data_IF_797922376048
#
_entry.id   IF_797922376048
#
_cell.length_a   1.000
_cell.length_b   1.000
_cell.length_c   1.000
_cell.angle_alpha   90.00
_cell.angle_beta   90.00
_cell.angle_gamma   90.00
#
_symmetry.space_group_name_H-M   'P 1'
#
loop_
_entity.id
_entity.type
_entity.pdbx_description
1 polymer ?
#
# COMPACT_ATOMS: atom_id res chain seq x y z
N UNK A 1 50.98 -42.56 -30.84
CA UNK A 1 50.22 -41.49 -29.96
C UNK A 1 48.73 -40.88 -30.67
N UNK A 2 48.74 -40.45 -31.88
CA UNK A 2 47.46 -39.22 -32.13
C UNK A 2 46.30 -40.49 -32.87
N UNK A 3 46.79 -41.69 -33.52
CA UNK A 3 46.20 -42.58 -34.10
C UNK A 3 45.75 -43.70 -32.64
N UNK A 4 46.29 -43.88 -31.53
CA UNK A 4 45.38 -44.32 -30.05
C UNK A 4 44.56 -43.48 -29.91
N UNK A 5 44.67 -42.21 -29.68
CA UNK A 5 44.08 -41.46 -29.05
C UNK A 5 42.21 -41.02 -30.02
N UNK A 6 42.45 -41.54 -31.49
CA UNK A 6 41.54 -41.25 -32.57
C UNK A 6 40.60 -42.75 -32.29
N UNK A 7 41.48 -44.10 -32.08
CA UNK A 7 40.77 -45.08 -31.88
C UNK A 7 39.91 -45.22 -30.39
N UNK A 8 40.29 -44.35 -29.36
CA UNK A 8 39.62 -44.64 -27.85
C UNK A 8 38.63 -43.64 -27.76
N UNK A 9 38.57 -42.60 -28.90
CA UNK A 9 37.46 -41.36 -28.93
C UNK A 9 36.41 -42.54 -29.94
N UNK A 10 37.14 -42.87 -30.86
CA UNK A 10 35.63 -43.79 -32.16
C UNK A 10 34.81 -44.82 -30.97
N UNK A 11 35.84 -45.71 -30.15
CA UNK A 11 35.10 -46.05 -29.28
C UNK A 11 33.86 -46.08 -28.18
N UNK A 12 34.63 -44.74 -27.32
CA UNK A 12 33.64 -43.89 -27.13
C UNK A 12 32.01 -43.64 -27.13
N UNK A 13 32.72 -42.78 -28.11
CA UNK A 13 31.50 -42.63 -29.15
C UNK A 13 30.69 -44.07 -29.50
N UNK A 14 31.22 -44.53 -29.96
CA UNK A 14 30.52 -46.26 -30.69
C UNK A 14 29.94 -46.81 -29.44
N UNK A 15 29.96 -46.54 -27.67
CA UNK A 15 29.27 -47.16 -26.41
C UNK A 15 28.34 -46.33 -26.08
N UNK A 16 28.61 -44.51 -26.23
CA UNK A 16 28.08 -44.19 -26.05
C UNK A 16 26.51 -43.90 -26.85
N UNK A 17 26.76 -44.36 -28.37
CA UNK A 17 25.83 -44.05 -29.77
C UNK A 17 24.61 -45.68 -29.41
N UNK A 18 25.38 -46.45 -29.01
CA UNK A 18 24.87 -47.58 -28.72
C UNK A 18 23.98 -48.03 -27.40
N UNK A 19 24.01 -46.99 -26.29
CA UNK A 19 22.83 -46.55 -25.08
C UNK A 19 22.54 -45.70 -25.30
N UNK A 20 22.22 -44.82 -26.11
CA UNK A 20 21.57 -43.47 -26.73
C UNK A 20 20.31 -43.17 -25.73
N UNK A 21 19.60 -44.04 -25.86
CA UNK A 21 18.16 -44.09 -24.99
C UNK A 21 18.42 -44.37 -23.72
N UNK A 22 19.55 -45.07 -22.80
CA UNK A 22 19.20 -45.37 -21.22
C UNK A 22 20.03 -43.64 -21.22
N UNK A 23 21.23 -43.35 -21.90
CA UNK A 23 21.75 -41.98 -21.40
C UNK A 23 20.91 -40.49 -21.48
N UNK A 24 20.40 -40.67 -22.69
CA UNK A 24 18.92 -39.71 -23.18
C UNK A 24 17.96 -39.40 -21.77
N UNK A 25 17.39 -40.66 -21.26
CA UNK A 25 16.63 -41.04 -20.18
C UNK A 25 16.84 -39.97 -19.07
N UNK A 26 18.02 -40.68 -18.52
CA UNK A 26 19.04 -40.03 -17.38
C UNK A 26 19.58 -38.69 -17.79
N UNK A 27 19.85 -38.49 -18.39
CA UNK A 27 20.01 -37.24 -19.52
C UNK A 27 18.54 -35.76 -18.84
N UNK A 28 17.64 -36.37 -19.28
CA UNK A 28 16.48 -35.61 -19.29
C UNK A 28 15.71 -35.90 -17.77
N UNK A 29 16.32 -36.86 -16.74
CA UNK A 29 16.09 -36.95 -16.10
C UNK A 29 16.34 -35.61 -14.76
N UNK A 30 17.49 -35.83 -14.89
CA UNK A 30 18.97 -34.48 -14.44
C UNK A 30 18.67 -33.28 -14.60
N UNK A 31 18.26 -32.89 -15.79
CA UNK A 31 17.61 -32.12 -16.28
C UNK A 31 16.64 -31.42 -15.88
N UNK A 32 15.91 -32.33 -15.80
CA UNK A 32 14.33 -31.74 -15.25
C UNK A 32 14.40 -31.47 -13.82
N UNK A 33 15.26 -32.29 -12.76
CA UNK A 33 15.66 -32.43 -11.68
C UNK A 33 16.52 -30.99 -11.24
N UNK A 34 17.36 -30.47 -12.11
CA UNK A 34 18.38 -29.19 -11.87
C UNK A 34 16.92 -28.22 -12.41
N UNK A 35 16.71 -28.10 -13.14
CA UNK A 35 15.43 -27.42 -13.38
C UNK A 35 14.30 -26.75 -12.55
N UNK A 36 13.98 -27.62 -11.95
CA UNK A 36 12.92 -27.55 -10.54
C UNK A 36 13.58 -27.25 -9.35
N UNK A 37 14.81 -27.55 -9.45
CA UNK A 37 16.00 -27.16 -8.66
C UNK A 37 16.13 -25.58 -8.53
N UNK A 38 16.69 -25.01 -9.62
CA UNK A 38 17.08 -23.57 -10.20
C UNK A 38 15.65 -22.63 -10.34
N UNK A 39 14.25 -23.37 -10.48
CA UNK A 39 13.21 -22.54 -10.12
C UNK A 39 12.65 -22.40 -8.67
N UNK A 40 12.86 -23.44 -8.19
CA UNK A 40 12.64 -23.33 -6.61
C UNK A 40 13.75 -22.36 -5.82
N UNK A 41 15.22 -22.32 -6.24
CA UNK A 41 16.00 -21.06 -5.85
C UNK A 41 15.71 -19.54 -6.48
N UNK A 42 14.86 -19.83 -7.80
CA UNK A 42 15.06 -18.45 -8.07
C UNK A 42 13.67 -17.74 -7.64
N UNK A 43 12.59 -18.12 -7.35
CA UNK A 43 11.45 -18.03 -7.10
C UNK A 43 11.24 -17.34 -6.09
N UNK A 44 11.60 -17.86 -4.52
CA UNK A 44 12.17 -17.14 -3.56
C UNK A 44 12.81 -15.48 -3.14
N UNK A 45 13.85 -15.12 -3.74
CA UNK A 45 14.44 -14.04 -4.09
C UNK A 45 13.44 -12.90 -4.93
N UNK A 46 12.93 -13.53 -5.94
CA UNK A 46 12.11 -12.91 -7.04
C UNK A 46 10.68 -12.51 -5.77
N UNK A 47 9.95 -13.23 -5.12
CA UNK A 47 8.92 -13.04 -4.10
C UNK A 47 9.40 -11.84 -3.03
N UNK A 48 10.49 -12.28 -2.47
CA UNK A 48 10.70 -11.27 -1.74
C UNK A 48 11.35 -9.64 -1.83
N UNK A 49 11.55 -9.88 -3.37
CA UNK A 49 12.00 -8.89 -3.94
C UNK A 49 10.62 -7.35 -4.45
N UNK A 50 9.76 -8.42 -4.89
CA UNK A 50 8.18 -7.93 -4.98
C UNK A 50 7.74 -7.77 -3.53
N UNK A 51 7.37 -8.38 -2.54
CA UNK A 51 7.13 -7.65 -1.34
C UNK A 51 7.62 -6.66 -0.63
N UNK A 52 9.02 -6.40 -0.56
CA UNK A 52 9.68 -5.17 -0.16
C UNK A 52 8.80 -3.72 -1.15
N UNK A 53 9.14 -4.42 -2.40
CA UNK A 53 8.20 -3.18 -3.14
C UNK A 53 6.95 -3.26 -2.98
N UNK A 54 5.99 -3.99 -2.48
CA UNK A 54 4.82 -3.65 -1.91
C UNK A 54 4.72 -2.65 -0.40
N UNK A 55 5.71 -2.26 -0.16
CA UNK A 55 5.65 -1.81 1.52
C UNK A 55 5.71 -0.49 0.49
N UNK A 56 6.37 0.00 -0.30
CA UNK A 56 6.77 1.26 -0.93
C UNK A 56 5.61 1.51 -1.94
N UNK A 57 4.52 0.72 -1.93
CA UNK A 57 3.89 1.39 -2.86
C UNK A 57 2.39 2.27 -2.69
N UNK A 58 2.54 2.51 -1.21
CA UNK A 58 1.99 3.32 -0.80
C UNK A 58 2.63 4.77 -0.46
N UNK A 59 1.70 5.59 -0.63
CA UNK A 59 1.89 7.27 -0.68
C UNK A 59 2.40 7.43 0.13
N UNK A 60 2.10 7.37 1.56
CA UNK A 60 1.90 7.78 2.83
C UNK A 60 1.69 6.84 4.03
N UNK A 61 2.29 7.18 5.49
CA UNK A 61 2.52 6.06 6.54
C UNK A 61 0.93 5.65 6.57
N UNK A 62 0.32 6.16 6.49
CA UNK A 62 -1.69 5.53 6.85
C UNK A 62 -2.48 6.63 5.34
N UNK A 63 -2.84 5.00 5.05
CA UNK A 63 -4.05 5.12 3.90
C UNK A 63 -5.54 4.84 4.71
N UNK A 64 -6.55 5.62 4.41
CA UNK A 64 -7.51 5.29 5.73
C UNK A 64 -8.92 5.45 4.57
N UNK A 65 -9.38 4.28 4.43
CA UNK A 65 -10.59 4.06 3.48
C UNK A 65 -12.09 3.90 4.44
N UNK A 66 -12.77 4.56 4.18
CA UNK A 66 -14.12 4.93 4.79
C UNK A 66 -15.18 3.89 4.24
N UNK A 67 -16.38 3.84 5.15
CA UNK A 67 -17.10 2.69 4.97
C UNK A 67 -18.44 3.14 4.16
N UNK A 68 -18.78 4.73 4.24
CA UNK A 68 -19.30 5.22 3.23
C UNK A 68 -18.51 6.44 2.91
N UNK A 69 -18.72 7.36 1.71
CA UNK A 69 -18.54 8.50 1.30
C UNK A 69 -19.59 9.87 2.21
N UNK A 70 -18.34 10.25 2.53
CA UNK A 70 -18.74 11.19 4.20
C UNK A 70 -20.04 12.18 3.66
N UNK A 71 -20.36 12.43 2.08
CA UNK A 71 -20.65 13.94 1.36
C UNK A 71 -21.77 13.14 0.24
N UNK A 72 -21.55 11.90 -0.10
CA UNK A 72 -23.08 11.42 -0.77
C UNK A 72 -24.43 11.81 -0.41
N UNK A 73 -24.93 12.07 0.50
CA UNK A 73 -26.36 11.92 1.21
C UNK A 73 -26.75 13.03 2.04
N UNK A 74 -26.10 14.52 2.30
CA UNK A 74 -26.45 15.49 3.24
C UNK A 74 -27.12 16.27 1.86
N UNK A 75 -28.06 17.11 2.50
CA UNK A 75 -28.35 18.17 1.89
C UNK A 75 -27.31 19.51 1.86
N UNK A 76 -27.64 20.36 0.95
CA UNK A 76 -26.93 21.51 1.47
C UNK A 76 -26.19 22.12 2.92
N UNK A 77 -26.99 22.06 3.56
CA UNK A 77 -26.82 22.27 5.44
C UNK A 77 -26.11 21.62 5.78
N UNK A 78 -26.50 20.32 6.10
CA UNK A 78 -25.44 19.30 6.49
C UNK A 78 -23.92 19.50 5.95
N UNK A 79 -23.70 19.58 4.64
CA UNK A 79 -22.77 19.57 4.47
C UNK A 79 -21.89 21.00 4.78
N UNK A 80 -22.40 22.18 5.16
CA UNK A 80 -21.82 22.90 5.72
C UNK A 80 -21.50 23.19 7.32
N UNK A 81 -22.80 22.27 7.71
CA UNK A 81 -21.99 21.72 9.30
C UNK A 81 -20.60 20.88 9.54
N UNK A 82 -21.24 19.59 7.89
CA UNK A 82 -19.16 19.52 8.09
C UNK A 82 -18.41 20.04 8.23
N UNK A 83 -18.25 20.99 7.25
CA UNK A 83 -17.27 21.41 6.58
C UNK A 83 -16.87 22.42 7.91
N UNK A 84 -17.88 22.66 8.66
CA UNK A 84 -17.38 23.79 10.06
C UNK A 84 -16.63 23.18 10.98
N UNK A 85 -17.39 21.73 11.12
CA UNK A 85 -16.66 20.90 12.08
C UNK A 85 -15.11 20.23 11.64
N UNK A 86 -14.77 20.06 10.50
CA UNK A 86 -13.97 19.95 10.05
C UNK A 86 -12.79 20.98 9.93
N UNK A 87 -13.41 22.09 9.57
CA UNK A 87 -12.09 23.19 9.49
C UNK A 87 -12.23 23.64 11.29
N UNK A 88 -12.65 23.36 12.08
CA UNK A 88 -12.31 23.73 13.60
C UNK A 88 -11.49 22.49 14.20
N UNK A 89 -11.62 21.59 13.54
CA UNK A 89 -10.99 20.64 13.93
C UNK A 89 -9.59 20.20 13.35
N UNK A 90 -9.29 21.14 12.16
CA UNK A 90 -8.01 21.78 11.75
C UNK A 90 -7.17 22.40 12.59
N UNK A 91 -7.54 22.61 13.39
CA UNK A 91 -6.89 23.57 14.34
C UNK A 91 -6.52 22.80 15.85
N UNK A 92 -5.12 23.29 16.94
CA UNK A 92 -4.81 22.81 17.88
C UNK A 92 -6.11 22.81 19.24
N UNK A 93 -6.49 21.46 19.52
CA UNK A 93 -7.82 21.70 20.41
C UNK A 93 -7.47 22.30 21.67
N UNK A 94 -6.06 22.67 21.78
CA UNK A 94 -5.88 23.58 22.72
C UNK A 94 -5.89 24.94 23.02
N UNK A 95 -6.45 25.39 21.47
CA UNK A 95 -6.28 26.77 21.16
C UNK A 95 -8.29 27.11 21.04
N UNK A 96 -8.86 25.81 20.90
CA UNK A 96 -10.41 25.96 20.70
C UNK A 96 -10.88 26.05 22.72
N UNK A 97 -10.41 25.21 23.41
CA UNK A 97 -10.84 25.00 24.58
C UNK A 97 -9.90 26.26 25.56
N UNK A 98 -8.65 26.68 24.93
CA UNK A 98 -8.60 27.64 25.47
C UNK A 98 -9.50 28.87 25.51
N UNK A 99 -9.97 29.15 23.98
CA UNK A 99 -10.96 30.26 23.85
C UNK A 99 -12.15 29.85 24.77
N UNK A 100 -13.17 28.70 24.70
CA UNK A 100 -14.04 28.37 25.22
C UNK A 100 -14.12 28.62 26.87
N UNK A 101 -12.92 28.03 27.52
CA UNK A 101 -12.48 28.64 29.00
C UNK A 101 -12.83 30.06 29.38
N UNK A 102 -11.91 30.52 28.69
CA UNK A 102 -12.03 32.66 28.48
C UNK A 102 -13.11 32.49 28.22
N UNK A 103 -14.19 32.21 27.53
CA UNK A 103 -15.75 32.48 27.24
C UNK A 103 -16.63 32.38 28.86
N UNK A 104 -16.27 30.85 29.30
CA UNK A 104 -16.99 30.53 30.89
C UNK A 104 -16.47 31.90 31.68
N UNK A 105 -15.09 31.63 31.99
CA UNK A 105 -14.78 32.87 32.46
C UNK A 105 -15.21 34.34 32.42
N UNK A 106 -15.39 35.17 31.46
CA UNK A 106 -16.24 36.23 31.17
C UNK A 106 -17.83 35.80 31.46
N UNK A 107 -18.34 35.20 31.14
CA UNK A 107 -19.39 34.53 32.00
C UNK A 107 -19.49 34.78 33.42
N UNK A 108 -19.36 33.85 33.70
CA UNK A 108 -18.99 34.34 35.07
C UNK A 108 -18.75 35.91 35.98
N UNK A 109 -17.60 36.25 35.62
CA UNK A 109 -17.15 37.72 35.60
C UNK A 109 -18.50 38.62 35.58
N UNK A 110 -18.96 38.61 34.20
CA UNK A 110 -20.66 39.18 33.85
C UNK A 110 -21.11 38.92 35.39
N UNK A 111 -21.68 37.75 35.77
CA UNK A 111 -22.77 37.80 36.68
C UNK A 111 -22.73 37.86 38.21
N UNK A 112 -21.38 38.28 38.29
CA UNK A 112 -20.58 38.43 39.40
C UNK A 112 -21.04 40.16 39.38
N UNK A 113 -20.59 40.94 38.32
CA UNK A 113 -20.68 42.18 38.61
C UNK A 113 -22.16 41.96 37.82
N UNK A 114 -22.95 41.72 37.57
CA UNK A 114 -24.68 42.10 37.78
C UNK A 114 -24.62 42.11 38.88
N UNK A 115 -24.34 41.09 39.67
CA UNK A 115 -24.82 41.10 41.17
C UNK A 115 -24.12 41.62 42.19
N UNK A 116 -23.14 42.39 41.94
CA UNK A 116 -22.68 43.24 42.70
C UNK A 116 -23.27 44.86 42.00
N UNK A 117 -23.71 44.97 40.77
CA UNK A 117 -24.52 46.12 40.51
C UNK A 117 -26.33 46.35 41.00
N UNK A 118 -26.51 44.89 41.42
CA UNK A 118 -27.77 44.71 41.79
C UNK A 118 -28.23 45.48 43.53
N UNK A 119 -26.72 45.02 44.14
CA UNK A 119 -26.65 44.99 45.57
C UNK A 119 -26.36 46.61 46.06
N UNK A 120 -25.84 47.31 44.82
CA UNK A 120 -25.30 48.81 44.85
C UNK A 120 -26.39 49.63 44.62
N UNK A 121 -27.54 48.93 44.01
CA UNK A 121 -28.90 49.92 43.23
C UNK A 121 -29.45 49.55 44.34
N UNK A 122 -29.46 48.33 45.22
CA UNK A 122 -30.41 48.10 46.37
C UNK A 122 -30.09 48.71 47.89
N UNK A 123 -28.88 48.49 47.91
CA UNK A 123 -28.49 49.10 49.08
C UNK A 123 -27.27 50.41 48.86
N UNK A 124 -27.55 51.54 48.05
CA UNK A 124 -26.72 52.26 47.68
C UNK A 124 -25.48 52.85 48.99
N UNK A 125 -24.29 52.24 49.13
CA UNK A 125 -22.85 52.64 49.66
C UNK A 125 -21.92 52.96 48.92
N UNK A 126 -20.60 54.26 48.92
CA UNK A 126 -19.55 53.61 48.88
C UNK A 126 -18.59 52.25 48.72
N UNK A 127 -19.07 51.66 49.41
CA UNK A 127 -18.67 50.39 49.54
C UNK A 127 -18.95 49.24 48.52
N UNK A 128 -20.56 49.11 48.38
CA UNK A 128 -21.29 48.51 47.43
C UNK A 128 -20.83 49.19 46.21
N UNK A 129 -20.92 50.99 45.93
CA UNK A 129 -20.65 51.06 44.72
C UNK A 129 -19.04 51.04 44.15
N UNK A 130 -18.31 50.91 44.64
CA UNK A 130 -16.58 50.39 44.80
C UNK A 130 -16.32 48.60 44.25
N UNK A 131 -17.37 47.93 44.97
CA UNK A 131 -17.32 46.67 44.47
C UNK A 131 -17.97 46.65 43.14
N UNK A 132 -19.19 46.79 43.06
CA UNK A 132 -19.79 46.86 41.33
C UNK A 132 -18.64 47.90 40.16
N UNK A 133 -17.71 48.78 40.65
CA UNK A 133 -16.99 49.24 39.87
C UNK A 133 -15.26 48.54 39.73
N UNK A 134 -15.42 47.61 40.86
CA UNK A 134 -13.88 46.64 40.50
C UNK A 134 -14.77 45.04 39.99
N UNK A 135 -15.90 44.67 40.11
CA UNK A 135 -16.80 43.55 39.32
C UNK A 135 -16.28 44.14 37.94
N UNK A 136 -16.86 45.32 37.43
CA UNK A 136 -17.23 45.54 36.18
C UNK A 136 -15.74 45.45 35.44
N UNK A 137 -14.42 46.27 36.38
CA UNK A 137 -13.01 46.23 35.80
C UNK A 137 -12.40 44.63 35.47
N UNK A 138 -12.99 43.76 36.29
CA UNK A 138 -13.12 42.24 36.24
C UNK A 138 -13.72 41.83 34.72
N UNK A 139 -14.63 41.85 34.21
CA UNK A 139 -15.15 41.71 32.86
C UNK A 139 -14.31 42.62 32.08
N UNK A 140 -13.76 43.34 31.95
CA UNK A 140 -13.53 43.90 30.59
C UNK A 140 -11.54 43.28 30.99
N UNK A 141 -11.68 43.04 31.91
CA UNK A 141 -10.06 42.04 32.01
C UNK A 141 -10.12 40.87 31.73
N UNK A 142 -11.10 40.11 31.44
CA UNK A 142 -12.04 38.60 31.08
C UNK A 142 -12.14 38.97 29.44
N UNK A 143 -12.99 40.20 29.36
CA UNK A 143 -12.96 40.22 27.91
C UNK A 143 -11.85 40.82 26.96
N UNK A 144 -10.62 41.10 27.49
CA UNK A 144 -9.44 41.40 26.73
C UNK A 144 -8.99 39.74 26.49
N UNK A 145 -8.76 39.41 27.59
CA UNK A 145 -8.29 37.98 27.57
C UNK A 145 -8.83 36.85 27.06
N UNK A 146 -10.29 37.14 26.41
CA UNK A 146 -11.15 35.94 25.34
C UNK A 146 -10.78 36.74 24.58
N UNK A 147 -11.15 37.73 24.03
CA UNK A 147 -10.36 38.46 22.65
C UNK A 147 -9.08 37.59 22.26
N UNK A 148 -8.07 38.01 23.19
CA UNK A 148 -6.48 37.85 22.66
C UNK A 148 -6.95 35.98 22.57
N UNK A 149 -7.20 35.06 22.92
CA UNK A 149 -7.62 33.80 22.25
C UNK A 149 -8.40 33.73 21.17
N UNK A 150 -9.08 34.50 21.00
CA UNK A 150 -9.80 34.61 19.88
C UNK A 150 -8.85 34.86 19.10
N UNK A 151 -8.58 35.10 19.25
CA UNK A 151 -7.56 36.08 17.60
C UNK A 151 -6.24 35.10 17.70
N UNK A 152 -5.74 34.18 18.72
CA UNK A 152 -4.61 33.73 18.23
C UNK A 152 -5.99 32.19 17.47
N UNK A 153 -6.87 31.91 17.91
CA UNK A 153 -7.39 30.51 17.22
C UNK A 153 -7.72 31.13 15.87
N UNK A 154 -8.46 32.27 15.59
CA UNK A 154 -8.42 33.05 14.64
C UNK A 154 -7.21 33.23 13.58
N UNK A 155 -6.29 33.37 14.20
CA UNK A 155 -5.24 33.48 13.47
C UNK A 155 -4.31 31.73 13.09
N UNK A 156 -5.07 30.98 13.60
CA UNK A 156 -4.94 29.32 13.66
C UNK A 156 -5.52 28.99 12.34
N UNK A 157 -6.75 29.63 12.23
CA UNK A 157 -8.11 29.40 11.48
C UNK A 157 -7.58 29.74 10.18
N UNK A 158 -7.14 31.01 9.44
CA UNK A 158 -6.63 31.75 8.61
C UNK A 158 -7.53 32.85 8.33
N UNK A 159 -8.41 32.84 9.44
CA UNK A 159 -9.58 34.09 8.84
C UNK A 159 -9.56 35.25 9.69
N UNK A 160 -10.36 35.74 10.29
CA UNK A 160 -11.10 37.13 11.20
C UNK A 160 -11.04 36.68 12.25
N UNK A 161 -11.85 37.26 13.43
CA UNK A 161 -12.15 37.06 14.61
C UNK A 161 -13.50 36.93 14.62
N UNK A 162 -14.03 37.55 13.69
CA UNK A 162 -15.70 37.49 13.57
C UNK A 162 -15.96 36.27 13.02
N UNK A 163 -15.48 35.92 12.29
CA UNK A 163 -15.75 34.50 11.53
C UNK A 163 -15.28 33.64 12.54
N UNK A 164 -14.10 33.22 12.98
CA UNK A 164 -13.53 32.48 14.29
C UNK A 164 -15.44 32.34 15.24
N UNK A 165 -15.77 33.64 15.64
CA UNK A 165 -16.46 33.50 16.71
C UNK A 165 -17.90 32.81 15.88
N UNK A 166 -18.41 33.25 14.63
CA UNK A 166 -19.04 32.76 13.85
C UNK A 166 -18.93 31.46 13.40
N UNK A 167 -17.69 30.11 13.33
CA UNK A 167 -17.67 29.27 13.13
C UNK A 167 -17.56 28.55 14.73
N UNK A 168 -17.00 28.86 15.98
CA UNK A 168 -17.62 28.14 16.89
C UNK A 168 -19.21 28.20 17.54
N UNK A 169 -19.68 29.43 16.91
CA UNK A 169 -21.57 29.32 17.04
C UNK A 169 -22.16 28.66 16.53
N UNK A 170 -21.97 28.61 15.35
CA UNK A 170 -22.19 27.40 14.48
C UNK A 170 -21.94 25.88 15.01
N UNK A 171 -20.80 25.47 15.13
CA UNK A 171 -20.53 24.15 15.88
C UNK A 171 -21.36 23.76 17.04
N UNK A 172 -21.37 25.04 17.90
CA UNK A 172 -21.99 24.79 19.41
C UNK A 172 -23.25 24.53 18.96
N UNK A 173 -24.05 24.32 17.92
CA UNK A 173 -25.48 24.07 17.02
C UNK A 173 -25.34 22.72 16.42
N UNK A 174 -24.60 22.38 15.98
CA UNK A 174 -24.58 20.93 15.27
C UNK A 174 -24.41 19.59 16.40
N UNK A 175 -25.85 19.04 16.09
CA UNK A 175 -25.76 17.81 16.95
C UNK A 175 -24.77 17.08 16.32
N UNK A 176 -23.94 16.61 17.04
CA UNK A 176 -23.00 15.76 16.95
C UNK A 176 -23.05 14.11 17.04
N UNK A 177 -24.55 14.10 17.78
CA UNK A 177 -25.11 12.67 18.03
C UNK A 177 -26.45 12.55 17.19
N UNK A 178 -26.45 13.07 15.88
CA UNK A 178 -27.28 12.86 14.85
C UNK A 178 -26.35 11.81 13.93
N UNK A 179 -26.92 10.89 13.50
CA UNK A 179 -26.15 9.83 12.58
C UNK A 179 -25.66 10.43 11.04
N UNK A 180 -26.63 11.93 10.83
CA UNK A 180 -26.11 12.01 9.58
C UNK A 180 -25.17 13.40 9.57
N UNK A 181 -24.38 13.07 10.43
CA UNK A 181 -23.32 14.36 10.68
C UNK A 181 -22.21 13.22 11.23
N UNK A 182 -21.06 13.33 9.86
CA UNK A 182 -19.51 12.56 9.88
C UNK A 182 -18.62 13.34 10.20
N UNK A 183 -18.59 13.48 11.87
CA UNK A 183 -17.47 14.44 12.44
C UNK A 183 -16.07 13.31 11.91
N UNK A 184 -14.79 13.68 11.64
CA UNK A 184 -13.58 13.17 11.94
C UNK A 184 -13.64 13.37 13.32
N UNK A 185 -13.06 12.12 13.98
CA UNK A 185 -12.76 12.72 15.66
C UNK A 185 -11.63 13.47 16.12
N UNK A 186 -11.99 13.90 16.48
CA UNK A 186 -10.49 14.78 17.04
C UNK A 186 -10.26 14.53 18.11
N UNK A 187 -9.22 13.42 18.89
CA UNK A 187 -8.08 13.40 20.29
C UNK A 187 -7.11 13.89 20.25
N UNK A 188 -6.45 14.25 21.10
CA UNK A 188 -5.26 15.02 21.43
C UNK A 188 -4.66 15.24 20.15
N UNK A 189 -4.65 14.52 19.06
CA UNK A 189 -3.64 14.47 17.99
C UNK A 189 -4.36 14.90 16.65
N UNK A 190 -5.93 15.23 16.86
CA UNK A 190 -6.75 14.82 15.80
C UNK A 190 -6.57 16.44 14.79
N UNK A 191 -6.51 17.59 15.51
CA UNK A 191 -6.81 18.66 14.85
C UNK A 191 -5.87 19.37 13.81
N UNK A 192 -4.42 18.71 14.29
CA UNK A 192 -3.22 19.10 13.69
C UNK A 192 -3.13 18.17 12.27
N UNK A 193 -3.43 16.85 12.82
CA UNK A 193 -3.40 16.21 11.65
C UNK A 193 -4.28 15.73 10.43
N UNK A 194 -5.21 16.09 10.77
CA UNK A 194 -6.91 16.00 9.69
C UNK A 194 -6.17 17.38 8.59
N UNK A 195 -5.59 18.80 8.96
CA UNK A 195 -5.35 19.75 8.80
C UNK A 195 -3.87 19.60 7.50
N UNK A 196 -3.19 18.35 7.80
CA UNK A 196 -1.94 17.47 6.90
C UNK A 196 -3.24 16.46 5.91
N UNK A 197 -3.90 15.54 6.53
CA UNK A 197 -4.69 14.82 5.53
C UNK A 197 -5.17 15.47 4.42
N UNK A 198 -5.19 14.50 3.25
CA UNK A 198 -5.65 14.61 1.81
C UNK A 198 -6.37 13.68 1.89
N UNK A 199 -7.81 14.51 1.39
CA UNK A 199 -9.03 13.51 0.88
C UNK A 199 -8.61 12.62 -0.72
N UNK A 200 -9.15 11.71 -0.63
CA UNK A 200 -8.91 11.27 -1.99
C UNK A 200 -10.30 10.04 -2.32
N UNK A 201 -10.61 9.76 -3.52
CA UNK A 201 -11.24 8.88 -4.23
C UNK A 201 -10.48 7.93 -4.65
N UNK A 202 -11.60 6.32 -4.70
CA UNK A 202 -11.16 5.38 -4.99
C UNK A 202 -12.34 4.26 -5.33
N UNK A 203 -12.29 4.18 -6.89
CA UNK A 203 -13.25 3.77 -6.66
C UNK A 203 -13.15 1.93 -7.78
N UNK A 204 -13.26 1.05 -7.63
CA UNK A 204 -12.89 -0.80 -8.00
C UNK A 204 -13.31 -1.23 -9.12
N UNK A 205 -12.89 -0.84 -10.76
CA UNK A 205 -13.57 -1.51 -12.00
C UNK A 205 -12.55 -2.76 -12.39
N UNK A 206 -13.96 -3.40 -13.09
CA UNK A 206 -13.29 -4.50 -14.19
C UNK A 206 -12.66 -4.22 -14.96
N UNK A 207 -11.46 -4.94 -15.32
CA UNK A 207 -10.94 -4.59 -17.05
C UNK A 207 -11.53 -6.42 -17.51
N UNK A 208 -11.95 -6.76 -18.55
CA UNK A 208 -11.76 -7.83 -19.21
C UNK A 208 -11.10 -7.75 -20.31
N UNK A 209 -9.99 -8.64 -20.53
CA UNK A 209 -9.18 -8.67 -21.68
C UNK A 209 -9.68 -9.39 -23.08
N UNK A 210 -10.62 -10.21 -22.70
CA UNK A 210 -11.58 -11.01 -24.17
C UNK A 210 -10.45 -12.23 -24.37
N UNK A 211 -9.81 -12.36 -23.62
CA UNK A 211 -9.12 -13.87 -23.55
C UNK A 211 -9.23 -14.74 -22.83
N UNK A 212 -10.25 -14.90 -22.33
CA UNK A 212 -10.93 -15.88 -21.54
C UNK A 212 -10.14 -16.16 -20.27
N UNK A 213 -9.02 -15.24 -19.69
CA UNK A 213 -8.37 -15.39 -18.50
C UNK A 213 -8.93 -14.81 -17.54
N UNK A 214 -10.51 -14.50 -17.22
CA UNK A 214 -10.99 -13.75 -16.38
C UNK A 214 -11.05 -12.16 -16.29
N UNK A 215 -11.67 -11.14 -15.29
CA UNK A 215 -11.64 -9.96 -15.14
C UNK A 215 -10.80 -9.78 -14.19
N UNK A 216 -10.18 -8.55 -14.43
CA UNK A 216 -8.70 -7.89 -13.71
C UNK A 216 -9.38 -6.64 -12.95
N UNK A 217 -9.29 -6.54 -11.44
CA UNK A 217 -9.68 -5.34 -10.73
C UNK A 217 -8.83 -4.32 -10.97
N UNK A 218 -8.82 -3.03 -11.62
CA UNK A 218 -8.50 -1.74 -11.53
C UNK A 218 -8.73 -1.02 -10.55
N UNK A 219 -8.10 -0.48 -9.50
CA UNK A 219 -8.42 0.82 -8.96
C UNK A 219 -8.02 2.46 -9.67
N UNK A 220 -9.49 2.86 -9.93
CA UNK A 220 -9.23 4.19 -10.17
C UNK A 220 -9.62 4.80 -8.97
N UNK A 221 -8.16 5.77 -8.82
CA UNK A 221 -8.17 6.76 -7.66
C UNK A 221 -8.11 8.70 -8.61
N UNK A 222 -9.50 9.72 -7.77
CA UNK A 222 -9.39 10.27 -8.02
C UNK A 222 -8.53 10.99 -6.67
N UNK A 223 -7.44 11.92 -7.00
CA UNK A 223 -6.53 12.74 -5.95
C UNK A 223 -6.64 14.75 -6.49
N UNK A 224 -6.27 15.15 -5.68
CA UNK A 224 -5.67 16.49 -5.85
C UNK A 224 -4.61 16.84 -6.70
N UNK A 225 -5.11 17.65 -7.41
CA UNK A 225 -3.82 18.13 -8.34
C UNK A 225 -3.00 18.68 -8.09
N UNK A 226 -2.74 19.54 -6.44
CA UNK A 226 -1.59 19.67 -5.92
C UNK A 226 -1.31 18.51 -4.36
N UNK A 227 -1.32 17.78 -4.82
CA UNK A 227 -1.42 16.57 -4.11
C UNK A 227 0.54 16.54 -3.54
N UNK A 228 0.79 16.41 -2.25
CA UNK A 228 1.91 16.30 -1.86
C UNK A 228 2.04 14.85 -1.17
N UNK A 229 1.27 13.80 -1.36
CA UNK A 229 1.96 12.65 -0.97
C UNK A 229 2.02 11.99 -2.66
N UNK A 230 1.11 12.19 -3.68
CA UNK A 230 1.30 11.34 -5.24
C UNK A 230 2.46 12.56 -5.98
N UNK A 231 3.45 12.27 -5.28
CA UNK A 231 4.92 13.71 -5.98
C UNK A 231 4.79 13.05 -7.61
N UNK A 232 5.02 14.20 -8.32
CA UNK A 232 5.66 14.35 -9.76
C UNK A 232 4.04 12.98 -10.55
N UNK A 233 3.06 13.16 -10.09
CA UNK A 233 1.51 13.01 -10.92
C UNK A 233 0.72 14.18 -10.81
N UNK A 234 0.69 14.47 -12.30
CA UNK A 234 -0.01 15.62 -12.84
C UNK A 234 -0.97 15.21 -13.06
N UNK A 235 -2.52 15.17 -12.59
CA UNK A 235 -3.67 14.97 -12.78
C UNK A 235 -4.63 16.16 -13.23
N UNK A 236 -4.07 17.07 -13.23
CA UNK A 236 -4.79 18.21 -14.04
C UNK A 236 -5.39 18.59 -15.14
N UNK A 237 -6.03 19.51 -15.73
CA UNK A 237 -6.33 19.90 -16.54
C UNK A 237 -7.65 18.25 -17.93
N UNK A 238 -7.92 17.24 -16.74
CA UNK A 238 -8.30 15.99 -17.62
C UNK A 238 -7.83 15.41 -17.86
N UNK A 239 -6.68 14.99 -17.34
CA UNK A 239 -5.16 14.13 -17.57
C UNK A 239 -6.03 13.40 -17.10
N UNK A 240 -5.70 11.63 -17.32
CA UNK A 240 -5.66 10.67 -16.93
C UNK A 240 -4.40 9.65 -16.88
N UNK A 241 -3.58 9.55 -15.66
CA UNK A 241 -2.71 8.42 -15.78
C UNK A 241 -2.83 6.93 -15.39
N UNK A 242 -2.01 6.92 -15.70
CA UNK A 242 -2.15 5.20 -15.57
C UNK A 242 -0.53 4.57 -14.82
N UNK A 243 -1.14 3.75 -13.86
CA UNK A 243 0.21 2.95 -13.42
C UNK A 243 1.07 2.00 -14.16
N UNK A 244 2.22 2.02 -14.46
CA UNK A 244 2.93 1.87 -14.92
C UNK A 244 3.10 0.25 -14.96
N UNK A 245 2.69 -0.48 -13.89
CA UNK A 245 2.35 -1.91 -14.19
C UNK A 245 0.69 -2.40 -15.07
N UNK A 246 0.17 -1.51 -15.37
CA UNK A 246 -0.80 -1.50 -16.01
C UNK A 246 -0.48 -1.98 -17.44
N UNK A 247 0.80 -1.40 -18.30
CA UNK A 247 1.20 -0.68 -19.43
C UNK A 247 2.41 -2.40 -19.39
N UNK A 248 2.94 -2.53 -18.46
CA UNK A 248 3.09 -3.80 -18.39
C UNK A 248 2.63 -4.96 -18.91
N UNK A 249 1.71 -4.95 -18.10
CA UNK A 249 0.46 -5.97 -18.17
C UNK A 249 -0.54 -6.31 -19.69
N UNK A 250 -0.51 -5.34 -19.88
CA UNK A 250 -1.90 -5.06 -20.88
C UNK A 250 -1.11 -4.70 -22.51
N UNK A 251 0.27 -4.37 -22.52
CA UNK A 251 0.49 -3.50 -23.60
C UNK A 251 -0.30 -2.56 -24.51
N UNK A 252 -0.97 -1.93 -23.68
CA UNK A 252 -1.79 -0.67 -24.14
C UNK A 252 -0.92 0.04 -24.95
N UNK A 253 -1.61 0.56 -26.12
CA UNK A 253 -0.82 2.18 -26.96
C UNK A 253 -1.19 2.82 -26.85
N UNK A 254 -0.85 4.27 -27.23
CA UNK A 254 -0.81 5.46 -27.21
C UNK A 254 -2.27 5.53 -27.98
N UNK A 255 -3.29 6.51 -27.54
CA UNK A 255 -4.66 6.56 -27.59
C UNK A 255 -5.58 5.50 -27.98
N UNK A 256 -5.13 4.34 -27.34
CA UNK A 256 -6.34 3.20 -27.20
C UNK A 256 -7.26 3.64 -26.22
N UNK A 257 -8.54 3.51 -26.14
CA UNK A 257 -9.53 3.82 -25.45
C UNK A 257 -9.39 1.78 -24.02
N UNK A 258 -9.23 2.43 -23.37
CA UNK A 258 -9.43 1.51 -22.20
C UNK A 258 -11.10 1.19 -21.77
N UNK A 259 -12.09 -0.09 -21.97
CA UNK A 259 -13.35 0.17 -20.76
C UNK A 259 -12.45 -0.86 -19.93
N UNK A 260 -13.53 0.17 -18.91
CA UNK A 260 -13.69 -0.77 -17.62
C UNK A 260 -15.10 -0.59 -17.30
N UNK A 261 -15.40 -2.14 -16.74
CA UNK A 261 -17.12 -2.38 -16.27
C UNK A 261 -17.12 -2.11 -14.77
N UNK A 262 -18.06 -1.50 -14.47
CA UNK A 262 -18.61 -1.50 -12.97
C UNK A 262 -19.07 -3.06 -12.90
N UNK A 263 -18.76 -3.70 -11.92
CA UNK A 263 -19.45 -5.08 -11.64
C UNK A 263 -20.41 -5.03 -11.02
N UNK A 264 -21.05 -4.12 -10.52
CA UNK A 264 -22.67 -4.25 -9.85
C UNK A 264 -23.65 -3.41 -10.21
N UNK A 265 -23.24 -2.03 -11.25
CA UNK A 265 -24.30 -1.69 -11.71
C UNK A 265 -24.44 -1.71 -13.22
N UNK A 266 -23.32 -2.46 -14.18
CA UNK A 266 -23.55 -2.50 -15.27
C UNK A 266 -22.78 -0.91 -16.29
N UNK A 267 -22.44 -0.17 -15.49
CA UNK A 267 -22.05 0.95 -16.18
C UNK A 267 -20.44 0.56 -17.08
N UNK A 268 -20.06 1.16 -17.88
CA UNK A 268 -19.30 1.01 -18.76
C UNK A 268 -18.31 2.69 -18.94
N UNK A 269 -16.98 2.56 -18.19
CA UNK A 269 -16.21 3.62 -18.12
C UNK A 269 -14.98 3.27 -18.93
N UNK A 270 -14.78 4.36 -20.08
CA UNK A 270 -13.87 4.03 -21.39
C UNK A 270 -13.02 5.60 -21.07
N UNK A 271 -11.68 5.05 -20.99
CA UNK A 271 -10.73 5.98 -20.46
C UNK A 271 -9.47 6.03 -21.62
N UNK A 272 -9.13 6.91 -22.22
CA UNK A 272 -7.95 6.92 -23.07
C UNK A 272 -6.69 7.05 -22.51
N UNK A 273 -6.09 6.19 -23.07
CA UNK A 273 -4.57 6.44 -22.53
C UNK A 273 -3.83 7.48 -23.35
N UNK A 274 -2.99 8.36 -23.15
CA UNK A 274 -2.47 9.68 -23.98
C UNK A 274 -1.08 9.66 -23.96
N UNK A 275 -0.57 8.18 -23.92
CA UNK A 275 0.79 8.08 -23.97
C UNK A 275 1.65 8.10 -22.68
N UNK A 276 3.18 8.05 -22.75
CA UNK A 276 4.44 7.83 -21.72
C UNK A 276 3.83 9.00 -20.87
N UNK A 277 3.89 10.40 -21.02
CA UNK A 277 3.79 11.30 -20.07
C UNK A 277 2.52 11.20 -19.33
N UNK A 278 1.42 10.70 -18.99
CA UNK A 278 0.69 10.06 -19.04
C UNK A 278 0.93 8.81 -17.82
N UNK A 279 2.36 8.41 -17.55
CA UNK A 279 2.50 6.90 -16.49
C UNK A 279 3.19 7.46 -15.47
N UNK A 280 2.68 6.46 -14.54
CA UNK A 280 2.89 7.00 -13.15
C UNK A 280 3.47 5.83 -12.38
N UNK A 281 4.17 5.93 -11.49
CA UNK A 281 5.01 4.94 -10.56
C UNK A 281 5.53 3.90 -10.85
N UNK A 282 5.63 2.55 -9.86
CA UNK A 282 6.54 1.70 -10.30
C UNK A 282 5.84 0.57 -11.38
N UNK A 283 6.59 -0.29 -11.74
CA UNK A 283 5.83 -1.57 -12.64
C UNK A 283 5.09 -2.27 -11.84
N UNK A 284 5.11 -2.26 -10.52
CA UNK A 284 3.87 -3.05 -9.77
C UNK A 284 2.41 -2.45 -10.09
N UNK A 285 2.36 -1.00 -10.00
CA UNK A 285 1.49 0.06 -9.71
C UNK A 285 0.09 -0.66 -10.97
N UNK A 286 -1.11 -0.77 -10.15
CA UNK A 286 -1.94 -1.31 -11.00
C UNK A 286 -3.10 -0.58 -11.40
N UNK A 287 -2.92 0.90 -10.64
CA UNK A 287 -4.02 1.56 -10.52
C UNK A 287 -4.26 2.66 -11.89
N UNK A 288 -5.18 3.28 -12.22
CA UNK A 288 -5.09 4.29 -12.50
C UNK A 288 -5.84 5.91 -11.60
N UNK A 289 -4.90 6.75 -12.37
CA UNK A 289 -5.00 8.29 -11.42
C UNK A 289 -5.95 9.88 -12.32
N UNK A 290 -6.64 9.99 -12.12
CA UNK A 290 -7.04 11.43 -12.65
C UNK A 290 -7.00 12.33 -11.18
N UNK A 291 -7.82 13.89 -11.62
CA UNK A 291 -8.19 14.80 -10.88
C UNK A 291 -9.40 14.09 -9.60
N UNK A 292 -9.56 15.08 -8.64
CA UNK A 292 -10.64 14.43 -7.36
C UNK A 292 -11.96 14.96 -8.07
N UNK A 293 -11.76 16.21 -8.60
CA UNK A 293 -13.06 17.20 -9.74
C UNK A 293 -13.20 16.02 -10.96
N UNK A 294 -12.28 15.34 -11.72
CA UNK A 294 -12.51 14.75 -13.00
C UNK A 294 -13.26 13.08 -12.70
N UNK A 295 -12.34 13.07 -11.56
CA UNK A 295 -13.21 11.54 -10.90
C UNK A 295 -14.52 11.85 -10.24
N UNK A 296 -14.89 12.91 -9.92
CA UNK A 296 -16.40 12.80 -9.47
C UNK A 296 -17.13 13.27 -10.69
N UNK A 297 -17.06 13.83 -11.45
CA UNK A 297 -17.73 14.10 -12.79
C UNK A 297 -18.18 12.59 -13.68
N UNK A 298 -16.83 11.65 -14.10
CA UNK A 298 -16.74 10.70 -14.50
C UNK A 298 -17.90 9.94 -13.80
N UNK A 299 -17.70 9.95 -12.33
CA UNK A 299 -18.74 8.51 -11.52
C UNK A 299 -19.89 9.39 -10.99
N UNK A 300 -20.44 10.62 -11.82
CA UNK A 300 -21.96 11.43 -11.49
C UNK A 300 -21.92 11.57 -10.10
N UNK A 301 -20.79 11.99 -8.86
CA UNK A 301 -20.64 11.84 -7.63
C UNK A 301 -20.75 13.37 -7.28
N UNK A 302 -21.36 13.83 -6.19
CA UNK A 302 -21.49 15.37 -5.72
C UNK A 302 -19.50 15.73 -5.87
N UNK A 303 -19.49 16.91 -5.98
CA UNK A 303 -18.42 17.74 -5.87
C UNK A 303 -17.58 17.49 -4.92
N UNK A 304 -17.86 17.59 -3.89
CA UNK A 304 -17.34 16.73 -2.72
C UNK A 304 -16.77 15.78 -2.02
N UNK A 305 -17.14 15.01 -3.30
CA UNK A 305 -17.52 13.27 -2.61
C UNK A 305 -15.78 12.85 -2.73
N UNK A 306 -15.76 12.33 -1.29
CA UNK A 306 -14.66 11.32 -1.49
C UNK A 306 -14.69 10.47 -0.42
N UNK A 307 -13.75 9.27 -0.29
CA UNK A 307 -14.00 7.97 0.17
C UNK A 307 -12.83 7.34 0.87
N UNK A 308 -11.68 8.28 1.44
CA UNK A 308 -10.37 7.98 1.84
C UNK A 308 -10.14 9.12 2.23
N UNK A 309 -8.59 9.17 3.14
CA UNK A 309 -7.20 10.33 3.88
C UNK A 309 -6.50 9.34 3.73
N UNK A 310 -5.27 10.53 3.01
CA UNK A 310 -3.96 9.61 3.69
C UNK A 310 -3.37 10.83 4.22
N UNK A 311 -2.80 10.38 4.98
CA UNK A 311 -1.59 10.73 6.33
C UNK A 311 -0.48 10.55 6.65
N UNK A 312 0.32 11.02 7.28
CA UNK A 312 2.06 11.26 7.48
C UNK A 312 1.17 10.59 9.31
N UNK A 313 0.16 11.19 9.83
CA UNK A 313 -0.21 11.05 10.77
C UNK A 313 -1.13 10.35 11.46
N UNK A 314 -0.89 9.70 12.48
CA UNK A 314 -2.47 8.68 12.60
C UNK A 314 -3.77 9.71 12.94
N UNK A 315 -4.70 9.51 12.12
CA UNK A 315 -5.85 10.32 12.47
C UNK A 315 -6.72 9.65 13.02
N UNK A 316 -7.53 10.25 14.21
CA UNK A 316 -8.54 9.33 14.99
C UNK A 316 -10.07 9.73 14.01
N UNK A 317 -10.22 9.11 13.79
CA UNK A 317 -11.17 8.73 12.78
C UNK A 317 -12.32 8.09 13.92
N UNK A 318 -13.73 8.14 13.78
CA UNK A 318 -15.04 7.92 14.48
C UNK A 318 -15.18 6.39 13.96
N UNK A 319 -15.08 5.29 14.91
CA UNK A 319 -15.62 3.63 14.69
C UNK A 319 -16.28 3.54 13.19
N UNK A 320 -17.58 4.50 13.29
CA UNK A 320 -18.57 4.01 12.65
C UNK A 320 -18.80 4.12 10.90
N UNK A 321 -17.65 5.69 10.33
CA UNK A 321 -17.29 6.10 9.08
C UNK A 321 -16.00 5.12 8.81
N UNK A 322 -15.03 4.37 9.81
CA UNK A 322 -13.61 4.10 9.43
C UNK A 322 -13.96 2.79 9.18
N UNK A 323 -13.70 2.18 7.87
CA UNK A 323 -13.57 1.30 7.77
C UNK A 323 -12.24 0.32 7.61
N UNK A 324 -11.25 1.03 7.36
CA UNK A 324 -9.83 0.30 7.72
C UNK A 324 -8.62 2.04 7.61
N UNK A 325 -7.22 0.97 8.22
CA UNK A 325 -6.46 1.88 7.75
C UNK A 325 -5.46 0.91 7.23
N UNK A 326 -4.70 1.47 6.36
CA UNK A 326 -3.73 0.58 5.69
C UNK A 326 -2.22 1.12 5.89
N UNK A 327 -1.36 0.33 6.42
CA UNK A 327 -0.34 1.18 6.89
C UNK A 327 1.06 0.49 5.89
N UNK A 328 2.43 0.88 6.02
CA UNK A 328 3.37 0.29 5.20
C UNK A 328 3.76 -1.29 6.54
N UNK A 329 3.33 -1.68 7.88
CA UNK A 329 3.49 -2.75 7.95
C UNK A 329 2.47 -3.75 7.67
N UNK A 330 1.31 -3.15 7.36
CA UNK A 330 0.20 -4.42 7.20
C UNK A 330 0.48 -4.26 5.82
N UNK A 331 1.00 -4.13 4.53
CA UNK A 331 1.30 -4.65 3.64
C UNK A 331 2.72 -5.38 3.76
N UNK A 332 3.69 -4.93 4.71
CA UNK A 332 4.77 -6.23 4.82
C UNK A 332 3.96 -7.47 5.30
N UNK A 333 2.98 -7.29 6.48
CA UNK A 333 2.81 -8.47 7.12
C UNK A 333 1.94 -9.21 6.04
N UNK A 334 1.46 -9.37 4.94
CA UNK A 334 0.42 -8.98 4.03
C UNK A 334 1.74 -10.04 2.98
N UNK A 335 2.93 -9.51 2.74
CA UNK A 335 4.04 -9.85 2.06
C UNK A 335 4.41 -10.80 2.62
N UNK A 336 5.32 -10.74 4.06
CA UNK A 336 5.59 -12.18 4.80
C UNK A 336 4.69 -12.67 5.12
N UNK A 337 3.18 -13.08 5.12
CA UNK A 337 2.25 -14.23 5.30
C UNK A 337 2.41 -14.52 3.93
N UNK A 338 2.20 -14.00 2.76
CA UNK A 338 2.41 -14.93 1.44
C UNK A 338 3.75 -15.58 1.31
N UNK A 339 4.96 -14.93 1.50
CA UNK A 339 5.96 -15.16 1.16
C UNK A 339 6.58 -16.33 2.33
N UNK A 340 5.78 -16.32 3.63
CA UNK A 340 5.91 -18.00 4.54
C UNK A 340 4.98 -19.12 3.91
N UNK A 341 3.94 -18.58 3.29
CA UNK A 341 2.91 -20.09 2.65
C UNK A 341 3.63 -20.72 1.80
N UNK A 342 4.33 -19.41 0.54
CA UNK A 342 5.00 -20.23 -0.74
C UNK A 342 6.23 -20.51 -0.31
N UNK A 343 7.43 -20.20 0.66
CA UNK A 343 8.85 -20.48 1.25
C UNK A 343 8.45 -22.10 1.52
N UNK A 344 7.22 -22.43 2.37
CA UNK A 344 7.08 -23.56 2.29
C UNK A 344 6.83 -24.82 1.17
N UNK A 345 6.23 -24.16 -0.14
CA UNK A 345 5.90 -25.15 -1.04
C UNK A 345 7.18 -25.44 -1.55
N UNK A 346 7.60 -24.24 -1.59
CA UNK A 346 8.99 -24.26 -2.54
C UNK A 346 9.98 -24.88 -2.20
N UNK A 347 10.22 -24.99 -0.51
CA UNK A 347 11.14 -26.17 0.12
C UNK A 347 10.57 -27.43 0.07
N UNK A 348 9.59 -27.89 0.05
CA UNK A 348 8.74 -29.35 -0.18
C UNK A 348 9.62 -29.14 -1.69
N UNK A 349 9.44 -28.45 -2.44
CA UNK A 349 9.85 -28.91 -4.13
C UNK A 349 11.56 -28.98 -4.19
N UNK A 350 11.61 -28.20 -3.54
CA UNK A 350 13.41 -28.10 -3.70
C UNK A 350 13.73 -29.68 -2.73
N UNK A 351 13.56 -29.75 -1.67
CA UNK A 351 13.32 -31.50 -1.20
C UNK A 351 12.90 -32.56 -2.08
N UNK A 352 11.71 -32.58 -2.74
CA UNK A 352 11.52 -33.45 -4.04
C UNK A 352 12.13 -33.30 -5.50
N UNK A 353 13.17 -32.27 -5.80
CA UNK A 353 14.24 -32.13 -6.32
C UNK A 353 15.58 -32.44 -6.12
N UNK A 354 15.76 -32.40 -4.98
CA UNK A 354 17.15 -33.26 -4.53
C UNK A 354 17.05 -34.38 -4.34
N UNK A 355 15.62 -35.51 -4.10
CA UNK A 355 15.37 -36.44 -4.17
C UNK A 355 15.40 -37.34 -5.20
N UNK A 356 14.69 -36.38 -6.04
CA UNK A 356 15.13 -37.08 -7.51
C UNK A 356 16.37 -37.29 -8.41
N UNK A 357 16.85 -36.45 -8.18
CA UNK A 357 18.59 -35.39 -8.59
C UNK A 357 19.27 -37.14 -7.62
N UNK A 358 19.27 -37.49 -6.64
CA UNK A 358 20.11 -38.06 -5.98
C UNK A 358 19.49 -40.14 -6.26
N UNK A 359 18.54 -40.02 -6.69
CA UNK A 359 17.58 -41.28 -7.31
C UNK A 359 18.23 -41.75 -8.59
N UNK A 360 18.49 -40.45 -9.74
CA UNK A 360 18.82 -40.87 -10.89
C UNK A 360 20.76 -40.84 -10.82
N UNK A 361 21.06 -40.21 -10.07
CA UNK A 361 23.08 -40.06 -9.71
C UNK A 361 22.97 -41.71 -9.31
N UNK A 362 21.80 -42.36 -8.48
CA UNK A 362 22.09 -43.95 -8.27
C UNK A 362 21.91 -44.54 -8.99
N UNK A 363 21.47 -44.20 -10.17
CA UNK A 363 20.41 -45.36 -11.44
C UNK A 363 21.65 -45.23 -12.18
N UNK A 364 22.41 -43.63 -12.72
CA UNK A 364 23.56 -43.88 -13.72
C UNK A 364 24.52 -44.67 -13.51
N UNK A 365 24.77 -44.50 -11.75
CA UNK A 365 26.29 -45.13 -11.30
C UNK A 365 25.97 -46.40 -11.63
N UNK A 366 24.53 -46.93 -10.85
CA UNK A 366 24.53 -48.61 -11.19
C UNK A 366 24.40 -49.17 -12.75
N UNK A 367 23.99 -48.42 -13.87
CA UNK A 367 23.85 -48.46 -15.16
C UNK A 367 25.03 -48.36 -15.49
N UNK A 368 26.24 -47.81 -15.30
CA UNK A 368 27.39 -47.57 -15.21
C UNK A 368 28.22 -49.16 -14.91
N UNK A 369 27.91 -49.06 -13.28
CA UNK A 369 28.49 -50.70 -13.37
C UNK A 369 27.97 -52.06 -14.06
N UNK A 370 26.61 -52.35 -14.21
CA UNK A 370 26.19 -53.00 -14.77
C UNK A 370 26.84 -53.34 -16.02
N UNK A 371 26.91 -52.22 -16.84
CA UNK A 371 27.36 -52.16 -18.21
C UNK A 371 29.06 -52.74 -18.49
N UNK A 372 29.56 -52.17 -17.12
CA UNK A 372 31.25 -52.38 -17.18
C UNK A 372 31.33 -53.32 -16.35
N UNK A 373 30.29 -54.64 -15.79
CA UNK A 373 30.19 -55.87 -14.75
C UNK A 373 31.39 -57.02 -15.69
N UNK A 374 31.15 -57.03 -16.81
CA UNK A 374 32.24 -57.82 -17.84
C UNK A 374 33.66 -57.64 -17.63
N UNK A 375 33.90 -56.46 -17.97
CA UNK A 375 35.25 -55.59 -18.04
C UNK A 375 36.48 -55.53 -16.48
N UNK A 376 35.06 -55.40 -15.18
CA UNK A 376 35.42 -55.61 -14.15
C UNK A 376 35.77 -57.46 -13.35
N UNK A 377 35.09 -58.13 -14.21
CA UNK A 377 35.50 -59.10 -13.84
C UNK A 377 36.47 -59.91 -14.62
N UNK A 378 36.92 -59.08 -15.52
CA UNK A 378 38.29 -59.62 -16.29
C UNK A 378 39.38 -59.05 -15.70
N UNK A 379 39.37 -57.57 -15.23
CA UNK A 379 40.01 -57.11 -14.30
C UNK A 379 40.48 -58.34 -12.75
N UNK A 380 39.55 -58.32 -12.61
CA UNK A 380 39.08 -59.36 -11.02
C UNK A 380 40.53 -60.50 -11.33
N UNK A 381 39.85 -60.86 -12.60
CA UNK A 381 40.86 -61.82 -13.47
C UNK A 381 42.01 -61.77 -13.54
N UNK A 382 42.39 -61.27 -13.74
CA UNK A 382 43.95 -60.31 -14.04
C UNK A 382 44.64 -59.84 -12.57
N UNK A 383 43.68 -60.01 -11.30
CA UNK A 383 44.62 -60.20 -10.12
C UNK A 383 44.44 -58.59 -9.31
N UNK A 384 43.76 -57.50 -10.22
CA UNK A 384 43.28 -56.68 -9.29
C UNK A 384 42.66 -56.08 -8.44
N UNK A 385 42.47 -55.37 -7.17
CA UNK A 385 42.01 -55.41 -5.99
C UNK A 385 41.00 -54.55 -6.36
N UNK A 386 39.79 -54.86 -5.43
CA UNK A 386 38.70 -54.46 -5.78
C UNK A 386 38.67 -52.50 -5.09
N UNK A 387 39.73 -51.75 -4.82
CA UNK A 387 40.30 -50.75 -4.22
C UNK A 387 40.30 -50.11 -5.29
N UNK A 388 41.25 -50.64 -6.73
CA UNK A 388 42.01 -50.20 -8.05
C UNK A 388 40.96 -50.42 -8.75
N UNK A 389 40.19 -51.23 -8.98
CA UNK A 389 38.81 -51.17 -9.41
C UNK A 389 38.55 -49.78 -9.66
N UNK A 390 37.83 -49.82 -8.21
CA UNK A 390 37.17 -48.83 -7.65
C UNK A 390 37.57 -47.27 -8.08
N UNK A 391 38.75 -47.36 -7.86
CA UNK A 391 39.50 -46.05 -8.24
C UNK A 391 39.36 -45.72 -9.74
N UNK A 392 39.91 -46.78 -10.41
CA UNK A 392 39.81 -46.43 -12.07
C UNK A 392 38.48 -46.37 -12.45
N UNK A 393 37.46 -47.01 -12.18
CA UNK A 393 36.49 -45.99 -12.76
C UNK A 393 35.53 -44.66 -12.06
N UNK A 394 35.67 -44.51 -10.73
CA UNK A 394 35.67 -43.41 -10.45
C UNK A 394 36.49 -42.18 -11.09
N UNK A 395 38.06 -42.37 -11.35
CA UNK A 395 38.68 -41.50 -11.78
C UNK A 395 38.15 -41.22 -13.02
N UNK A 396 37.95 -42.00 -14.09
CA UNK A 396 37.14 -41.99 -15.33
C UNK A 396 36.24 -41.31 -15.21
N UNK A 397 35.31 -41.51 -14.70
CA UNK A 397 33.75 -40.52 -14.22
C UNK A 397 34.35 -39.37 -14.19
N UNK A 398 34.89 -38.65 -13.81
CA UNK A 398 35.56 -37.62 -12.94
C UNK A 398 36.34 -37.18 -14.26
N UNK A 399 37.10 -37.46 -14.51
CA UNK A 399 38.47 -36.93 -15.82
C UNK A 399 37.35 -37.16 -17.52
N UNK A 400 36.13 -37.65 -16.98
CA UNK A 400 35.32 -37.41 -18.73
C UNK A 400 35.40 -35.83 -18.35
N UNK A 401 35.29 -35.04 -17.31
CA UNK A 401 34.02 -33.37 -17.22
C UNK A 401 35.65 -32.74 -17.23
N UNK A 402 36.73 -32.80 -16.76
CA UNK A 402 37.68 -32.05 -17.53
C UNK A 402 37.81 -31.94 -18.78
N UNK A 403 38.38 -30.38 -18.74
CA UNK A 403 38.50 -30.07 -20.92
C UNK A 403 39.78 -30.48 -20.93
N UNK A 404 40.24 -31.28 -21.49
CA UNK A 404 41.97 -31.18 -21.71
C UNK A 404 42.26 -29.94 -22.28
N UNK A 405 42.80 -28.87 -21.26
CA UNK A 405 43.72 -28.02 -21.86
C UNK A 405 44.67 -28.59 -22.84
N UNK A 406 44.60 -27.74 -23.69
CA UNK A 406 46.00 -28.24 -24.86
C UNK A 406 47.47 -27.78 -24.09
#
# INVERSE_FOLDING_TARGET
AASDVYKRQRFRLRIFLRNLGNFATLFVGIAFASLLMLFGLAILPTMTHYADNLETSLVAEHQYTLKAPLELEGTAEEREQWSTLERLQSVDGALLSAAQDADDELDDAADAAQTAADAATSAPSAESLAAAQDALAKVQDKKDALYARLDDLADALGCDRDEAIDLIDKASKIDTDDDDIHPVNTTDNGAGAIAQAEKYAVYQLQYDRGDGNGEETISVYGISSDSRYWKDLNVGDGRVVFGGGLLDKFGWSEGQKVTLDDKYEGEHYSLEYAGKDCTWGSKSDMNIYMSIDDFNELFDNDAAYFNGYVSDEKLDLDARYFAGDTTPDDMRAVGDQFIGMMSKMIGMMIGLAVFIFLLFMYLLTKAVIDHSARSISYMKVFGYRDSEISHLYILSLIHISEPTRP
#
